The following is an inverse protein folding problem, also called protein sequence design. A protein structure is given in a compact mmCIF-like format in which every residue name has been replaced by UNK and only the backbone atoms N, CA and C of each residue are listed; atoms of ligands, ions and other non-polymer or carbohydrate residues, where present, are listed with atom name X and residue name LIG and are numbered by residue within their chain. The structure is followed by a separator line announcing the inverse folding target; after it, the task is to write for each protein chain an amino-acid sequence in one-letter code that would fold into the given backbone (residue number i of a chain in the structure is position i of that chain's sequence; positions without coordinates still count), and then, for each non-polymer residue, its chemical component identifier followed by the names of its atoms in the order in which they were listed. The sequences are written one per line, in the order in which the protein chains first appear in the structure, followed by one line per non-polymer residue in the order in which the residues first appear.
data_IF_309111154844
#
_entry.id   IF_309111154844
#
_cell.length_a   1.000
_cell.length_b   1.000
_cell.length_c   1.000
_cell.angle_alpha   90.00
_cell.angle_beta   90.00
_cell.angle_gamma   90.00
#
_symmetry.space_group_name_H-M   'P 1'
#
loop_
_entity.id
_entity.type
_entity.pdbx_description
1 polymer ?
#
# COMPACT_ATOMS: atom_id res chain seq x y z
N UNK A 1 26.31 8.90 -5.06
CA UNK A 1 24.84 8.93 -4.42
C UNK A 1 24.65 8.42 -3.34
N UNK A 2 24.01 8.52 -1.82
CA UNK A 2 23.50 7.53 -1.22
C UNK A 2 22.95 6.67 -0.93
N UNK A 3 22.86 5.95 -1.19
CA UNK A 3 21.44 4.67 -1.15
C UNK A 3 20.55 4.24 0.00
N UNK A 4 19.22 4.13 -0.19
CA UNK A 4 18.57 3.40 0.79
C UNK A 4 19.23 2.97 2.20
N UNK A 5 19.83 1.77 2.05
CA UNK A 5 20.66 1.25 3.11
C UNK A 5 22.13 1.76 3.37
N UNK A 6 22.80 2.48 2.93
CA UNK A 6 23.78 3.48 3.48
C UNK A 6 22.97 4.69 4.50
N UNK A 7 21.96 5.08 3.69
CA UNK A 7 21.13 5.94 5.28
C UNK A 7 20.94 5.61 6.19
N UNK A 8 20.30 4.14 5.76
CA UNK A 8 19.88 3.49 6.91
C UNK A 8 21.04 3.11 8.38
N UNK A 9 22.04 2.82 7.70
CA UNK A 9 23.35 2.01 8.30
C UNK A 9 23.56 3.52 9.24
N UNK A 10 23.66 4.77 8.49
CA UNK A 10 23.92 5.65 8.99
C UNK A 10 23.00 6.32 10.42
N UNK A 11 21.88 6.27 10.23
CA UNK A 11 20.65 6.76 11.35
C UNK A 11 20.78 5.50 12.60
N UNK A 12 20.61 4.25 12.15
CA UNK A 12 20.40 2.94 12.77
C UNK A 12 21.78 2.60 13.35
N UNK A 13 22.84 2.81 13.10
CA UNK A 13 23.91 2.61 13.78
C UNK A 13 23.93 2.68 15.24
N UNK A 14 23.63 4.39 15.74
CA UNK A 14 23.82 4.39 16.95
C UNK A 14 22.69 3.39 18.15
N UNK A 15 21.54 2.53 17.61
CA UNK A 15 20.38 2.03 18.06
C UNK A 15 20.80 0.61 17.97
N UNK A 16 21.95 0.17 17.07
CA UNK A 16 21.95 -1.33 17.07
C UNK A 16 21.88 -2.25 17.94
N UNK A 17 22.34 -1.90 19.52
CA UNK A 17 22.33 -2.25 20.80
C UNK A 17 20.97 -2.81 21.07
N UNK A 18 19.93 -1.65 20.66
CA UNK A 18 19.05 -1.42 21.06
C UNK A 18 17.87 -2.47 19.68
N UNK A 19 18.21 -2.56 18.76
CA UNK A 19 17.63 -2.70 17.90
C UNK A 19 17.81 -4.55 18.25
N UNK A 20 19.38 -4.85 18.52
CA UNK A 20 19.48 -6.77 18.82
C UNK A 20 18.52 -7.09 19.66
N UNK A 21 18.51 -6.23 20.42
CA UNK A 21 17.62 -6.71 22.23
C UNK A 21 16.35 -6.30 21.99
N UNK A 22 15.82 -6.07 21.21
CA UNK A 22 14.41 -5.87 20.89
C UNK A 22 13.45 -7.24 20.02
N UNK A 23 12.39 -7.63 21.26
CA UNK A 23 11.46 -8.42 20.79
C UNK A 23 10.75 -7.60 19.70
N UNK A 24 10.44 -6.47 19.34
CA UNK A 24 9.82 -6.51 18.16
C UNK A 24 10.43 -5.06 17.50
N UNK A 25 10.11 -4.63 16.17
CA UNK A 25 11.33 -3.23 15.53
C UNK A 25 10.38 -2.74 14.56
N UNK A 26 9.49 -1.98 14.55
CA UNK A 26 8.99 -1.04 13.88
C UNK A 26 9.15 0.39 13.27
N UNK A 27 9.90 0.33 11.58
CA UNK A 27 10.14 1.63 10.93
C UNK A 27 8.83 1.80 10.02
N UNK A 28 9.32 3.40 9.89
CA UNK A 28 7.77 4.34 9.44
C UNK A 28 8.26 5.27 8.28
N UNK A 29 7.82 4.51 7.25
CA UNK A 29 8.58 6.00 6.39
C UNK A 29 7.55 6.82 5.75
N UNK A 30 7.60 8.09 6.63
CA UNK A 30 6.82 9.31 5.88
C UNK A 30 7.45 10.20 5.16
N UNK A 31 7.49 9.55 3.43
CA UNK A 31 8.45 9.92 2.25
C UNK A 31 7.38 10.12 1.72
N UNK A 32 7.26 10.93 0.20
CA UNK A 32 7.00 10.75 -0.85
C UNK A 32 7.53 8.79 -1.26
N UNK A 33 6.54 8.55 -2.66
CA UNK A 33 6.98 7.36 -3.02
C UNK A 33 8.01 6.99 -3.82
N UNK A 34 9.05 8.07 -4.10
CA UNK A 34 9.94 7.29 -4.46
C UNK A 34 11.03 6.63 -4.15
N UNK A 35 10.74 6.18 -2.98
CA UNK A 35 11.22 5.06 -2.11
C UNK A 35 10.91 4.12 -2.73
N UNK A 36 9.72 3.32 -2.73
CA UNK A 36 8.83 2.36 -3.43
C UNK A 36 9.27 1.99 -4.76
N UNK A 37 8.39 3.23 -5.58
CA UNK A 37 8.57 3.43 -6.69
C UNK A 37 9.54 3.37 -7.78
N UNK A 38 11.00 3.40 -7.70
CA UNK A 38 12.17 3.43 -7.44
C UNK A 38 12.44 1.96 -7.47
N UNK A 39 12.75 1.16 -8.69
CA UNK A 39 13.14 -0.06 -8.02
C UNK A 39 14.72 -0.58 -7.59
N UNK A 40 15.84 0.25 -7.79
CA UNK A 40 16.55 0.11 -7.04
C UNK A 40 16.62 0.85 -5.62
N UNK A 41 15.96 1.63 -5.23
CA UNK A 41 15.66 2.63 -3.65
C UNK A 41 14.69 1.18 -3.29
N UNK A 42 14.06 0.50 -4.15
CA UNK A 42 12.73 -0.36 -2.99
C UNK A 42 13.57 -1.74 -2.82
N UNK A 43 15.01 -1.86 -3.64
CA UNK A 43 15.62 -3.10 -3.95
C UNK A 43 16.57 -2.83 -2.45
N UNK A 44 17.08 -1.73 -2.06
CA UNK A 44 18.06 -1.32 -1.24
C UNK A 44 17.51 -1.38 0.11
N UNK A 45 15.98 -0.75 -0.12
CA UNK A 45 15.11 -1.12 1.14
C UNK A 45 15.05 -2.02 1.50
N UNK A 46 14.40 -3.12 1.03
CA UNK A 46 14.48 -4.67 0.59
C UNK A 46 15.30 -5.26 1.62
N UNK A 47 16.93 -5.12 1.13
CA UNK A 47 18.27 -5.50 2.26
C UNK A 47 18.31 -4.69 3.62
N UNK A 48 17.94 -3.31 3.65
CA UNK A 48 18.47 -2.53 4.91
C UNK A 48 17.28 -3.27 6.18
N UNK A 49 16.13 -3.40 5.56
CA UNK A 49 15.01 -4.70 6.65
C UNK A 49 15.52 -5.52 6.69
N UNK A 50 16.30 -6.20 5.96
CA UNK A 50 16.98 -7.45 6.41
C UNK A 50 18.03 -7.64 7.39
N UNK A 51 18.94 -6.14 6.87
CA UNK A 51 20.26 -6.34 7.66
C UNK A 51 20.03 -5.88 8.83
N UNK A 52 19.13 -4.89 9.33
CA UNK A 52 18.92 -4.00 10.74
C UNK A 52 17.75 -4.76 11.42
N UNK A 53 17.38 -6.19 10.48
CA UNK A 53 16.51 -6.92 11.77
C UNK A 53 15.21 -6.33 11.88
N UNK A 54 15.01 -5.15 11.04
CA UNK A 54 13.33 -4.68 11.09
C UNK A 54 12.30 -6.00 10.94
N UNK A 55 11.58 -6.08 12.38
CA UNK A 55 10.32 -6.81 12.31
C UNK A 55 9.64 -6.46 11.45
N UNK A 56 8.90 -4.91 11.07
CA UNK A 56 8.23 -4.49 9.94
C UNK A 56 8.51 -3.31 9.66
N UNK A 57 8.42 -2.87 8.43
CA UNK A 57 8.71 -1.42 7.40
C UNK A 57 7.56 -0.93 6.64
N UNK A 58 6.95 0.07 7.13
CA UNK A 58 6.01 0.67 6.58
C UNK A 58 6.44 1.67 5.57
N UNK A 59 6.04 2.09 3.77
CA UNK A 59 6.24 2.75 2.94
C UNK A 59 5.31 3.19 2.77
N UNK A 60 5.29 3.83 1.45
CA UNK A 60 4.26 4.94 0.54
C UNK A 60 4.29 5.20 -0.89
N UNK A 61 3.40 4.91 -1.44
CA UNK A 61 3.84 5.42 -2.86
C UNK A 61 3.59 6.55 -3.85
N UNK A 62 2.37 7.43 -2.66
CA UNK A 62 2.08 8.85 -3.20
C UNK A 62 3.30 9.45 -3.40
N UNK A 63 3.33 10.05 -5.25
CA UNK A 63 4.55 11.21 -4.93
C UNK A 63 4.35 12.41 -3.83
N UNK A 64 2.99 12.95 -3.90
CA UNK A 64 3.07 13.62 -3.34
C UNK A 64 2.33 13.49 -1.41
N UNK A 65 3.37 12.22 -1.11
CA UNK A 65 2.92 11.88 0.26
C UNK A 65 2.29 12.89 1.25
N UNK A 66 1.25 12.92 2.17
CA UNK A 66 0.53 13.58 3.33
C UNK A 66 0.28 13.09 4.53
N UNK A 67 1.46 13.24 5.37
CA UNK A 67 1.70 12.41 6.35
C UNK A 67 0.18 12.34 7.39
N UNK A 68 -0.45 13.60 7.19
CA UNK A 68 -1.54 13.81 7.96
C UNK A 68 -2.58 12.40 7.54
N UNK A 69 -2.47 11.85 6.55
CA UNK A 69 -3.60 10.98 6.05
C UNK A 69 -3.00 9.74 7.13
N UNK A 70 -2.32 9.32 7.55
CA UNK A 70 -1.70 8.17 8.39
C UNK A 70 -1.99 8.35 9.79
N UNK A 71 -2.62 9.30 10.44
CA UNK A 71 -2.84 9.43 11.68
C UNK A 71 -3.76 8.55 12.39
N UNK A 72 -4.96 7.87 11.30
CA UNK A 72 -5.83 6.69 11.93
C UNK A 72 -5.23 5.65 11.57
N UNK A 73 -4.67 5.41 11.01
CA UNK A 73 -3.43 4.05 10.93
C UNK A 73 -2.35 3.95 12.11
N UNK A 74 -1.52 5.05 12.67
CA UNK A 74 -1.15 5.06 13.59
C UNK A 74 -1.65 5.07 15.02
N UNK A 75 -2.80 5.69 15.01
CA UNK A 75 -3.65 5.34 16.35
C UNK A 75 -3.76 3.90 16.63
N UNK A 76 -4.76 3.30 15.86
CA UNK A 76 -5.11 1.66 15.28
C UNK A 76 -3.59 0.51 15.56
N UNK A 77 -2.72 0.98 15.14
CA UNK A 77 -1.29 1.02 14.95
C UNK A 77 -0.74 0.65 17.00
N UNK A 78 -0.80 1.97 17.63
CA UNK A 78 -0.65 2.09 18.56
C UNK A 78 -1.50 1.07 19.65
N UNK A 79 -2.70 1.24 19.51
CA UNK A 79 -3.55 0.61 20.17
C UNK A 79 -3.53 -1.26 19.75
N UNK A 80 -3.63 -1.22 18.68
CA UNK A 80 -3.41 -3.22 18.68
C UNK A 80 -2.24 -3.81 18.60
N UNK A 81 -1.35 -3.03 18.09
CA UNK A 81 0.16 -3.64 18.11
C UNK A 81 0.83 -3.20 19.59
N UNK A 82 0.81 -2.07 19.37
CA UNK A 82 1.83 -1.60 20.78
C UNK A 82 0.84 -2.09 22.32
N UNK A 83 0.04 -1.50 22.01
CA UNK A 83 -1.00 -1.87 23.42
C UNK A 83 -1.56 -3.09 23.61
N UNK A 84 -2.20 -3.72 23.10
CA UNK A 84 -2.67 -4.57 22.79
C UNK A 84 -1.67 -5.91 22.43
N UNK A 85 -0.50 -6.08 22.00
CA UNK A 85 0.25 -6.84 22.00
C UNK A 85 -0.07 -7.47 20.72
N UNK A 86 -0.88 -6.95 19.76
CA UNK A 86 -1.11 -8.06 18.40
C UNK A 86 -0.21 -8.17 17.61
N UNK A 87 -0.14 -9.27 17.59
CA UNK A 87 0.50 -9.90 16.19
C UNK A 87 0.38 -8.73 14.85
N UNK A 88 1.85 -8.08 14.24
CA UNK A 88 1.24 -7.30 13.26
C UNK A 88 0.31 -7.44 12.03
N UNK A 89 1.07 -8.67 11.53
CA UNK A 89 0.38 -9.18 10.07
C UNK A 89 -1.27 -9.27 10.26
N UNK A 90 -1.89 -9.90 11.90
CA UNK A 90 -3.47 -10.18 11.93
C UNK A 90 -3.87 -8.88 12.65
N UNK A 91 -3.03 -7.51 12.92
CA UNK A 91 -3.61 -6.54 13.27
C UNK A 91 -4.09 -5.67 11.74
N UNK A 92 -2.96 -5.38 10.66
CA UNK A 92 -2.91 -5.17 9.64
C UNK A 92 -4.30 -5.07 9.11
N UNK A 93 -5.22 -5.88 8.67
CA UNK A 93 -6.49 -6.22 8.15
C UNK A 93 -7.05 -5.00 8.91
N UNK A 94 -7.43 -4.97 10.51
CA UNK A 94 -8.68 -3.96 11.15
C UNK A 94 -8.01 -2.40 11.18
N UNK A 95 -6.49 -2.31 11.30
CA UNK A 95 -5.74 -1.13 11.02
C UNK A 95 -6.03 -0.04 9.97
N UNK A 96 -5.92 -1.08 8.79
CA UNK A 96 -6.64 -0.24 7.73
C UNK A 96 -7.86 -0.43 7.20
N UNK A 97 -9.18 -0.99 8.46
CA UNK A 97 -10.26 -0.95 8.01
C UNK A 97 -10.95 0.82 8.63
N UNK A 98 -9.98 1.54 8.81
CA UNK A 98 -9.63 2.71 9.52
C UNK A 98 -9.66 4.12 8.66
N UNK A 99 -8.83 3.40 7.62
CA UNK A 99 -8.07 4.34 7.01
C UNK A 99 -8.11 4.74 5.57
N UNK A 100 -9.54 4.62 5.47
CA UNK A 100 -10.08 4.81 4.18
C UNK A 100 -9.45 6.08 2.98
N UNK A 101 -9.34 7.16 4.11
CA UNK A 101 -8.83 8.41 3.33
C UNK A 101 -7.08 8.45 2.81
N UNK A 102 -6.75 7.92 3.85
CA UNK A 102 -5.11 7.26 3.43
C UNK A 102 -5.21 6.43 1.82
N UNK A 103 -6.25 5.41 2.01
CA UNK A 103 -6.00 4.62 0.86
C UNK A 103 -6.72 5.07 -0.44
N UNK A 104 -7.62 6.76 -0.46
CA UNK A 104 -8.04 7.36 -1.53
C UNK A 104 -6.62 7.85 -2.20
N UNK A 105 -5.38 8.30 -1.20
CA UNK A 105 -4.25 9.08 -1.16
C UNK A 105 -2.86 8.03 -1.84
N UNK A 106 -3.08 6.41 -1.11
CA UNK A 106 -1.49 5.55 -1.30
C UNK A 106 -1.90 4.56 -0.44
N UNK A 107 -1.19 3.47 -1.55
CA UNK A 107 -0.84 2.11 -1.26
C UNK A 107 0.17 2.43 -0.04
N UNK A 108 0.31 0.86 0.76
CA UNK A 108 1.41 0.90 1.59
C UNK A 108 1.62 -0.29 1.90
N UNK A 109 2.60 -0.20 1.60
CA UNK A 109 3.79 -1.10 1.50
C UNK A 109 3.86 -1.55 2.89
N UNK A 110 4.05 -2.48 2.94
CA UNK A 110 4.34 -3.76 4.51
C UNK A 110 5.23 -4.60 4.24
N UNK A 111 6.87 -4.23 4.93
CA UNK A 111 7.58 -5.29 4.58
C UNK A 111 7.57 -5.87 5.93
N UNK A 112 8.12 -7.18 6.24
CA UNK A 112 8.51 -8.08 7.68
C UNK A 112 8.91 -8.70 7.12
N UNK A 113 10.44 -9.09 8.09
CA UNK A 113 10.80 -10.22 8.27
C UNK A 113 10.42 -11.37 9.27
N UNK A 114 10.51 -12.93 8.62
CA UNK A 114 10.50 -13.64 9.52
C UNK A 114 11.69 -13.88 10.55
N UNK A 115 11.58 -14.89 12.22
CA UNK A 115 12.30 -15.44 12.38
C UNK A 115 13.68 -16.06 11.62
N UNK A 116 13.22 -16.93 10.86
CA UNK A 116 14.36 -17.34 10.00
C UNK A 116 15.25 -16.13 8.79
N UNK A 117 14.96 -15.08 8.85
CA UNK A 117 15.36 -13.85 8.02
C UNK A 117 14.38 -13.39 6.62
N UNK A 118 13.73 -14.34 6.90
CA UNK A 118 13.14 -14.27 5.04
C UNK A 118 12.36 -13.11 5.08
N UNK A 119 12.09 -12.47 4.21
CA UNK A 119 11.40 -11.04 3.89
C UNK A 119 9.84 -11.31 3.18
N UNK A 120 9.05 -10.89 3.54
CA UNK A 120 7.67 -11.11 2.60
C UNK A 120 7.93 -9.11 2.57
N UNK A 121 7.08 -9.19 1.59
CA UNK A 121 6.72 -7.85 0.81
C UNK A 121 5.25 -7.91 0.43
N UNK A 122 3.85 -7.05 0.98
CA UNK A 122 2.46 -6.43 0.37
C UNK A 122 3.10 -5.69 0.42
N UNK A 123 1.63 -5.46 -0.38
CA UNK A 123 1.07 -4.07 -0.74
C UNK A 123 -0.10 -3.78 -0.61
N UNK A 124 -0.40 -3.38 -0.03
CA UNK A 124 -2.32 -3.04 0.71
C UNK A 124 -2.48 -1.62 -0.27
N UNK A 125 -3.29 -2.27 -1.31
CA UNK A 125 -4.47 -1.11 -2.15
C UNK A 125 -6.19 -1.00 -1.74
N UNK A 126 -6.54 0.44 -1.60
CA UNK A 126 -7.53 0.38 -1.47
C UNK A 126 -8.27 0.72 -2.98
N UNK A 127 -9.39 -0.42 -3.41
CA UNK A 127 -10.43 -0.21 -4.30
C UNK A 127 -11.42 0.49 -3.77
N UNK A 128 -11.71 1.06 -5.11
CA UNK A 128 -13.38 1.30 -5.30
C UNK A 128 -14.34 0.93 -6.41
N UNK A 129 -15.00 0.48 -6.85
CA UNK A 129 -15.76 0.30 -8.32
C UNK A 129 -15.30 1.69 -8.94
N UNK A 130 -16.07 2.91 -8.66
CA UNK A 130 -16.58 3.88 -9.55
C UNK A 130 -15.60 4.96 -9.45
N UNK A 131 -13.93 4.58 -8.54
CA UNK A 131 -12.93 5.61 -8.56
C UNK A 131 -11.91 5.23 -8.38
N UNK A 132 -11.81 4.04 -8.12
CA UNK A 132 -10.38 2.92 -7.87
C UNK A 132 -10.21 1.88 -8.04
N UNK A 133 -11.28 1.41 -9.62
CA UNK A 133 -11.48 -0.12 -9.68
C UNK A 133 -10.36 -1.13 -9.40
N UNK A 134 -10.19 -2.14 -8.46
CA UNK A 134 -8.84 -2.40 -8.43
C UNK A 134 -7.79 -1.84 -7.64
N UNK A 135 -7.63 -0.51 -7.64
CA UNK A 135 -6.26 0.18 -6.83
C UNK A 135 -6.14 0.73 -8.61
N UNK A 136 -6.96 0.66 -9.41
CA UNK A 136 -5.84 1.38 -10.66
C UNK A 136 -6.95 2.85 -10.80
N UNK A 137 -6.21 4.39 -10.91
CA UNK A 137 -6.77 5.17 -10.94
C UNK A 137 -7.88 5.37 -12.07
N UNK A 138 -9.28 5.85 -12.24
CA UNK A 138 -9.83 6.16 -13.10
C UNK A 138 -10.51 7.52 -12.81
N UNK A 139 -10.04 8.79 -14.21
CA UNK A 139 -9.79 10.02 -14.00
C UNK A 139 -11.69 10.21 -14.09
N UNK A 140 -11.95 11.83 -13.24
CA UNK A 140 -13.07 12.05 -12.80
C UNK A 140 -14.01 12.38 -14.31
N UNK A 141 -12.90 12.88 -15.21
CA UNK A 141 -13.42 13.12 -16.02
C UNK A 141 -12.91 12.45 -17.85
N UNK A 142 -13.15 12.40 -18.87
CA UNK A 142 -12.67 11.50 -19.83
C UNK A 142 -11.54 12.84 -20.46
N UNK A 143 -10.23 12.03 -20.36
CA UNK A 143 -9.33 12.54 -20.47
C UNK A 143 -9.22 13.32 -22.52
N UNK A 144 -10.11 12.62 -23.02
CA UNK A 144 -10.14 12.42 -24.47
C UNK A 144 -11.08 13.82 -24.64
N UNK A 145 -12.36 13.64 -24.58
CA UNK A 145 -13.07 14.40 -24.62
C UNK A 145 -13.85 15.66 -23.66
N UNK A 146 -13.52 15.97 -22.20
CA UNK A 146 -13.47 16.27 -21.12
C UNK A 146 -15.10 16.34 -20.68
N UNK A 147 -15.86 15.24 -20.50
CA UNK A 147 -17.45 14.68 -20.28
C UNK A 147 -16.69 14.33 -18.79
N UNK A 148 -18.16 15.38 -18.20
CA UNK A 148 -17.67 14.83 -16.60
C UNK A 148 -18.21 13.72 -16.06
N UNK A 149 -18.41 13.21 -14.91
CA UNK A 149 -19.42 11.81 -15.01
C UNK A 149 -19.07 10.78 -16.31
N UNK A 150 -17.84 10.64 -16.76
CA UNK A 150 -17.57 10.07 -18.04
C UNK A 150 -17.99 8.45 -17.90
N UNK A 151 -18.24 7.84 -17.44
CA UNK A 151 -18.09 6.17 -17.34
C UNK A 151 -19.43 5.45 -16.74
N UNK A 152 -19.74 4.90 -18.27
CA UNK A 152 -20.70 3.61 -17.88
C UNK A 152 -19.96 2.47 -17.38
N UNK A 153 -20.09 1.54 -16.56
CA UNK A 153 -19.63 0.77 -16.20
C UNK A 153 -19.79 -0.78 -16.54
N UNK A 154 -19.34 -1.65 -16.63
CA UNK A 154 -19.41 -2.98 -16.10
C UNK A 154 -18.63 -4.09 -15.92
N UNK A 155 -18.85 -5.06 -14.99
CA UNK A 155 -18.14 -5.78 -14.74
C UNK A 155 -18.38 -7.17 -15.28
N UNK A 156 -16.92 -7.57 -15.76
CA UNK A 156 -16.76 -9.18 -16.22
C UNK A 156 -16.25 -10.14 -15.13
N UNK A 157 -17.56 -10.97 -15.15
CA UNK A 157 -16.47 -11.56 -13.85
C UNK A 157 -15.85 -12.84 -14.37
N UNK A 158 -15.89 -13.75 -15.37
CA UNK A 158 -14.93 -14.51 -15.56
C UNK A 158 -13.23 -13.78 -15.81
N UNK A 159 -13.55 -12.79 -15.91
CA UNK A 159 -11.93 -11.53 -15.93
C UNK A 159 -12.31 -10.84 -14.31
N UNK A 160 -12.65 -11.57 -13.47
CA UNK A 160 -12.83 -10.33 -12.71
C UNK A 160 -12.28 -8.78 -12.63
N UNK A 161 -12.78 -8.30 -13.90
CA UNK A 161 -12.50 -7.17 -14.20
C UNK A 161 -13.47 -5.88 -14.50
N UNK A 162 -13.24 -4.70 -14.41
CA UNK A 162 -13.85 -3.73 -14.57
C UNK A 162 -13.90 -2.74 -15.58
N UNK A 163 -15.30 -2.94 -16.54
CA UNK A 163 -14.53 -2.15 -17.61
C UNK A 163 -15.40 -0.71 -17.95
N UNK A 164 -14.92 0.51 -17.86
CA UNK A 164 -15.62 2.12 -18.49
C UNK A 164 -15.56 2.29 -19.82
N UNK A 165 -16.41 3.11 -20.21
CA UNK A 165 -17.13 3.27 -21.60
C UNK A 165 -17.22 4.67 -21.00
N UNK A 166 -16.60 5.62 -22.39
CA UNK A 166 -17.05 7.20 -21.95
C UNK A 166 -18.74 7.12 -22.43
N UNK A 167 -19.02 8.12 -21.75
CA UNK A 167 -21.03 8.28 -21.47
C UNK A 167 -21.09 8.70 -23.21
N UNK A 168 -20.22 9.98 -23.65
CA UNK A 168 -20.24 10.59 -25.02
C UNK A 168 -20.48 9.87 -26.23
N UNK A 169 -20.99 9.61 -26.65
CA UNK A 169 -21.21 8.80 -28.13
C UNK A 169 -20.39 8.71 -29.10
N UNK A 170 -19.33 10.13 -28.87
CA UNK A 170 -18.98 10.83 -29.90
C UNK A 170 -17.24 10.01 -29.64
N UNK A 171 -17.56 9.71 -28.57
CA UNK A 171 -15.93 9.14 -27.90
C UNK A 171 -16.08 7.87 -27.71
N UNK A 172 -14.60 7.06 -27.97
CA UNK A 172 -14.37 5.96 -27.96
C UNK A 172 -13.52 5.55 -26.84
N UNK A 173 -13.11 6.04 -26.03
CA UNK A 173 -12.23 6.35 -24.71
C UNK A 173 -12.82 5.37 -24.21
N UNK A 174 -12.20 4.13 -23.42
CA UNK A 174 -12.13 3.37 -22.58
C UNK A 174 -10.92 2.71 -21.31
N UNK A 175 -11.43 2.50 -20.68
CA UNK A 175 -10.29 1.31 -19.59
C UNK A 175 -11.34 -0.19 -18.93
N UNK A 176 -9.94 -0.73 -18.83
CA UNK A 176 -10.48 -2.15 -18.30
C UNK A 176 -9.32 -2.15 -17.19
N UNK A 177 -9.92 -2.31 -15.78
CA UNK A 177 -9.48 -2.61 -14.77
C UNK A 177 -9.37 -4.05 -14.64
N UNK A 178 -8.13 -5.25 -14.25
CA UNK A 178 -8.68 -6.30 -13.98
C UNK A 178 -7.70 -6.90 -12.58
N UNK A 179 -8.39 -7.51 -11.53
CA UNK A 179 -7.89 -7.72 -10.31
C UNK A 179 -6.23 -8.75 -10.31
N UNK A 180 -5.67 -7.73 -9.35
CA UNK A 180 -4.02 -8.10 -9.41
C UNK A 180 -3.79 -9.01 -9.67
N UNK A 181 -3.36 -10.38 -9.87
CA UNK A 181 -2.38 -11.52 -9.28
C UNK A 181 -2.44 -11.92 -7.89
N UNK A 182 -3.12 -12.70 -7.30
CA UNK A 182 -2.76 -13.27 -6.03
C UNK A 182 -3.49 -12.02 -5.12
N UNK A 183 -3.98 -11.00 -5.31
CA UNK A 183 -4.77 -10.20 -4.43
C UNK A 183 -6.00 -10.82 -3.97
N UNK A 184 -6.19 -10.55 -2.41
CA UNK A 184 -7.29 -10.97 -1.32
C UNK A 184 -7.76 -9.75 -0.96
N UNK A 185 -9.29 -9.70 -1.20
CA UNK A 185 -9.98 -8.60 -0.94
C UNK A 185 -9.65 -8.73 0.99
N UNK A 186 -9.79 -7.71 1.52
CA UNK A 186 -9.50 -7.59 3.07
C UNK A 186 -11.28 -7.61 3.54
N UNK A 187 -11.41 -7.79 4.48
CA UNK A 187 -13.06 -8.17 5.41
C UNK A 187 -12.97 -7.01 6.03
N UNK A 188 -12.26 -6.77 6.58
CA UNK A 188 -12.41 -5.57 7.66
C UNK A 188 -12.47 -4.44 7.12
N UNK A 189 -13.43 -3.28 7.58
CA UNK A 189 -14.01 -2.10 6.94
C UNK A 189 -14.23 -2.07 5.29
N UNK A 190 -14.71 -2.85 4.76
CA UNK A 190 -15.31 -3.36 3.29
C UNK A 190 -16.58 -2.60 3.14
N UNK A 191 -17.10 -1.81 2.70
CA UNK A 191 -17.91 -0.98 2.29
C UNK A 191 -18.70 -1.76 1.24
N UNK A 192 -19.98 -0.94 0.86
CA UNK A 192 -20.55 -1.14 -0.49
C UNK A 192 -20.09 -0.70 -1.87
N UNK A 193 -19.14 -1.43 -2.73
CA UNK A 193 -17.96 -0.94 -3.79
C UNK A 193 -16.58 -0.84 -3.23
N UNK A 194 -16.35 -0.75 -1.66
CA UNK A 194 -15.38 -0.18 -1.92
C UNK A 194 -14.37 -0.57 -0.85
N UNK A 195 -13.44 -0.98 -0.13
CA UNK A 195 -11.98 -1.60 0.85
C UNK A 195 -10.92 -2.32 0.20
N UNK A 196 -10.28 -2.48 1.28
CA UNK A 196 -8.97 -2.41 1.11
C UNK A 196 -8.70 -3.90 0.27
N UNK A 197 -7.49 -4.14 -0.18
CA UNK A 197 -6.85 -5.77 -0.75
C UNK A 197 -5.47 -5.73 -0.69
N UNK A 198 -5.29 -7.30 -0.12
CA UNK A 198 -3.44 -7.19 -0.17
C UNK A 198 -2.96 -7.55 -1.89
N UNK A 199 -1.88 -7.05 -1.53
CA UNK A 199 -1.28 -7.59 -3.45
C UNK A 199 0.11 -8.35 -2.78
N UNK A 200 0.22 -9.61 -2.42
CA UNK A 200 1.69 -10.04 -2.66
C UNK A 200 2.79 -9.93 -3.52
N UNK A 201 3.86 -9.13 -3.05
CA UNK A 201 4.89 -8.91 -3.93
C UNK A 201 5.52 -9.56 -4.24
N UNK A 202 6.52 -10.08 -5.56
CA UNK A 202 7.37 -10.74 -6.25
C UNK A 202 8.64 -10.52 -5.02
N UNK A 203 9.15 -11.50 -4.51
CA UNK A 203 10.65 -11.54 -3.83
C UNK A 203 11.65 -11.39 -4.83
N UNK A 204 11.83 -11.21 -5.88
CA UNK A 204 13.09 -11.39 -6.75
C UNK A 204 14.12 -10.80 -5.93
#
# INVERSE_FOLDING_TARGET
MTTVLQFLDIILAPWEPLLDGAGESYLWFFCCGSLVNNSASFAALRRAVVCHKLTATFAFNAIKFQPSFTSALLLAFTDQVLVERRPLLSAVENMLAHSQKLGRHTDIFVLTVSQGGALRASKYVWTHRDFRPWGGFLPIQCPRCGYADAWRSAYVETDKAYSFECCNDSCSQSYIFSQPPGARMLTAGKARGSGWMEVPLSIA
#
